data_IF_329638157463
#
_entry.id   IF_329638157463
#
_cell.length_a   1.000
_cell.length_b   1.000
_cell.length_c   1.000
_cell.angle_alpha   90.00
_cell.angle_beta   90.00
_cell.angle_gamma   90.00
#
_symmetry.space_group_name_H-M   'P 1'
#
loop_
_entity.id
_entity.type
_entity.pdbx_description
1 polymer ?
#
# COMPACT_ATOMS: atom_id res chain seq x y z
N UNK A 1 -21.99 -47.90 70.36
CA UNK A 1 -22.25 -48.04 68.43
C UNK A 1 -23.14 -46.46 68.04
N UNK A 2 -23.79 -46.44 68.11
CA UNK A 2 -24.74 -45.35 67.44
C UNK A 2 -24.17 -44.23 67.45
N UNK A 3 -23.61 -43.38 68.47
CA UNK A 3 -23.30 -42.21 68.78
C UNK A 3 -21.69 -41.78 67.29
N UNK A 4 -20.72 -42.87 66.52
CA UNK A 4 -20.10 -42.88 65.89
C UNK A 4 -20.51 -42.91 64.23
N UNK A 5 -21.83 -44.05 63.98
CA UNK A 5 -22.58 -43.75 62.91
C UNK A 5 -22.84 -42.43 62.68
N UNK A 6 -23.47 -41.72 63.57
CA UNK A 6 -24.24 -40.01 63.42
C UNK A 6 -23.06 -39.16 62.97
N UNK A 7 -21.85 -39.05 63.62
CA UNK A 7 -20.98 -38.57 63.40
C UNK A 7 -20.44 -38.73 61.96
N UNK A 8 -19.82 -39.88 61.49
CA UNK A 8 -19.58 -40.60 60.32
C UNK A 8 -20.62 -39.74 59.29
N UNK A 9 -22.09 -40.02 59.13
CA UNK A 9 -22.89 -39.64 58.30
C UNK A 9 -22.38 -37.98 58.34
N UNK A 10 -22.77 -37.08 59.22
CA UNK A 10 -22.57 -35.97 59.28
C UNK A 10 -21.22 -35.52 58.83
N UNK A 11 -20.12 -36.25 58.61
CA UNK A 11 -18.85 -35.64 57.79
C UNK A 11 -18.96 -36.09 56.59
N UNK A 12 -19.55 -37.17 56.21
CA UNK A 12 -19.85 -37.57 54.72
C UNK A 12 -21.01 -36.51 53.85
N UNK A 13 -21.89 -35.89 54.86
CA UNK A 13 -23.13 -34.83 54.21
C UNK A 13 -22.01 -33.37 54.00
N UNK A 14 -21.29 -33.39 54.98
CA UNK A 14 -20.37 -31.83 54.47
C UNK A 14 -19.42 -31.58 53.51
N UNK A 15 -19.04 -32.84 53.57
CA UNK A 15 -18.07 -33.32 52.12
C UNK A 15 -18.53 -33.70 50.68
N UNK A 16 -19.77 -34.15 50.46
CA UNK A 16 -20.83 -34.29 49.33
C UNK A 16 -21.00 -32.73 49.69
N UNK A 17 -21.56 -31.94 50.19
CA UNK A 17 -21.84 -30.51 50.10
C UNK A 17 -20.99 -29.41 49.68
N UNK A 18 -19.87 -30.19 50.55
CA UNK A 18 -18.17 -28.85 49.76
C UNK A 18 -17.97 -29.98 48.11
N UNK A 19 -18.36 -30.95 47.89
CA UNK A 19 -17.67 -31.45 46.33
C UNK A 19 -18.32 -30.64 45.59
N UNK A 20 -20.33 -30.80 45.96
CA UNK A 20 -20.85 -30.32 45.43
C UNK A 20 -20.25 -28.63 44.69
N UNK A 21 -20.35 -27.57 46.13
CA UNK A 21 -20.20 -26.21 45.68
C UNK A 21 -18.74 -26.05 45.04
N UNK A 22 -17.49 -26.91 44.96
CA UNK A 22 -16.64 -27.33 44.35
C UNK A 22 -16.78 -27.12 43.20
N UNK A 23 -17.58 -28.29 42.72
CA UNK A 23 -18.03 -28.83 41.18
C UNK A 23 -18.77 -26.71 40.63
N UNK A 24 -19.77 -26.96 41.51
CA UNK A 24 -20.40 -25.24 41.09
C UNK A 24 -19.36 -23.48 40.83
N UNK A 25 -18.56 -23.97 41.68
CA UNK A 25 -17.81 -22.86 41.13
C UNK A 25 -16.37 -23.18 39.93
N UNK A 26 -16.07 -24.52 39.84
CA UNK A 26 -15.48 -24.80 39.17
C UNK A 26 -16.35 -24.88 37.19
N UNK A 27 -17.33 -25.04 37.10
CA UNK A 27 -18.27 -24.47 35.97
C UNK A 27 -18.42 -23.47 35.90
N UNK A 28 -18.80 -22.42 36.67
CA UNK A 28 -19.12 -21.02 36.64
C UNK A 28 -17.81 -20.52 36.36
N UNK A 29 -16.31 -21.05 36.47
CA UNK A 29 -14.96 -20.60 36.52
C UNK A 29 -15.04 -21.36 34.57
N UNK A 30 -15.59 -22.62 34.41
CA UNK A 30 -15.08 -23.17 32.85
C UNK A 30 -16.08 -21.94 31.77
N UNK A 31 -17.25 -21.62 32.38
CA UNK A 31 -18.29 -20.69 31.52
C UNK A 31 -17.98 -19.69 31.61
N UNK A 32 -17.43 -19.09 32.54
CA UNK A 32 -16.37 -17.34 32.39
C UNK A 32 -15.60 -17.36 31.36
N UNK A 33 -14.60 -18.46 31.90
CA UNK A 33 -13.67 -18.43 30.66
C UNK A 33 -13.96 -18.71 29.37
N UNK A 34 -14.59 -19.89 28.95
CA UNK A 34 -15.24 -19.57 27.78
C UNK A 34 -15.53 -18.24 26.89
N UNK A 35 -16.73 -17.75 27.81
CA UNK A 35 -17.48 -16.36 27.38
C UNK A 35 -16.57 -15.23 27.61
N UNK A 36 -15.04 -15.20 28.27
CA UNK A 36 -14.21 -14.06 28.10
C UNK A 36 -13.44 -14.60 26.84
N UNK A 37 -12.83 -15.73 26.69
CA UNK A 37 -12.40 -16.36 25.18
C UNK A 37 -13.19 -15.66 23.69
N UNK A 38 -14.61 -16.20 24.12
CA UNK A 38 -15.19 -16.14 22.98
C UNK A 38 -15.54 -14.21 22.59
N UNK A 39 -15.59 -13.49 23.63
CA UNK A 39 -15.83 -11.92 23.72
C UNK A 39 -14.28 -11.52 22.98
N UNK A 40 -13.27 -11.88 23.51
CA UNK A 40 -12.20 -11.18 22.80
C UNK A 40 -11.49 -12.02 21.75
N UNK A 41 -12.69 -13.34 20.91
CA UNK A 41 -12.85 -13.67 19.84
C UNK A 41 -13.04 -13.05 18.78
N UNK A 42 -14.31 -12.41 19.02
CA UNK A 42 -15.25 -11.65 18.32
C UNK A 42 -15.03 -10.16 18.19
N UNK A 43 -13.82 -9.98 19.28
CA UNK A 43 -13.52 -8.41 19.03
C UNK A 43 -12.20 -8.82 17.72
N UNK A 44 -11.59 -9.84 18.12
CA UNK A 44 -10.35 -9.90 17.41
C UNK A 44 -11.13 -10.20 15.76
N UNK A 45 -11.91 -10.97 15.46
CA UNK A 45 -12.50 -11.13 14.62
C UNK A 45 -13.38 -9.75 13.89
N UNK A 46 -13.76 -9.09 14.35
CA UNK A 46 -14.47 -7.54 14.01
C UNK A 46 -13.36 -6.84 13.53
N UNK A 47 -12.46 -6.98 14.32
CA UNK A 47 -10.81 -6.09 14.04
C UNK A 47 -10.38 -5.97 12.68
N UNK A 48 -10.09 -7.84 12.60
CA UNK A 48 -10.05 -8.11 11.51
C UNK A 48 -10.85 -8.13 10.11
N UNK A 49 -11.83 -8.20 10.32
CA UNK A 49 -12.87 -7.56 8.78
C UNK A 49 -12.51 -6.13 8.85
N UNK A 50 -12.05 -5.42 9.96
CA UNK A 50 -12.54 -4.00 9.81
C UNK A 50 -11.36 -3.21 9.40
N UNK A 51 -10.12 -4.69 9.60
CA UNK A 51 -8.76 -3.92 8.72
C UNK A 51 -8.59 -4.54 7.55
N UNK A 52 -9.73 -5.66 7.30
CA UNK A 52 -9.75 -6.22 6.09
C UNK A 52 -10.37 -5.33 5.15
N UNK A 53 -11.62 -4.84 5.65
CA UNK A 53 -12.60 -3.39 4.77
C UNK A 53 -11.49 -2.22 4.03
N UNK A 54 -10.78 -1.67 5.37
CA UNK A 54 -9.68 -0.54 4.50
C UNK A 54 -8.82 -0.82 3.83
N UNK A 55 -8.25 -2.00 4.08
CA UNK A 55 -7.21 -2.39 2.59
C UNK A 55 -7.96 -2.60 1.55
N UNK A 56 -8.89 -3.18 1.09
CA UNK A 56 -9.57 -3.57 0.43
C UNK A 56 -10.26 -2.87 -0.38
N UNK A 57 -11.13 -1.29 0.28
CA UNK A 57 -11.17 0.00 0.04
C UNK A 57 -10.22 0.55 -1.09
N UNK A 58 -8.60 0.81 -0.29
CA UNK A 58 -7.63 1.27 -0.87
C UNK A 58 -7.48 1.00 -1.85
N UNK A 59 -7.75 -0.79 -1.76
CA UNK A 59 -7.15 -1.23 -3.71
C UNK A 59 -7.90 -1.29 -4.31
N UNK A 60 -9.38 -0.86 -4.05
CA UNK A 60 -10.68 -0.80 -5.12
C UNK A 60 -10.39 1.16 -5.10
N UNK A 61 -9.46 1.82 -4.54
CA UNK A 61 -9.68 3.00 -4.86
C UNK A 61 -8.58 3.60 -6.11
N UNK A 62 -7.46 2.80 -5.78
CA UNK A 62 -6.21 2.03 -6.50
C UNK A 62 -6.53 1.80 -7.65
N UNK A 63 -7.16 0.65 -7.61
CA UNK A 63 -7.55 0.06 -9.38
C UNK A 63 -8.72 0.98 -9.72
N UNK A 64 -9.46 1.71 -9.45
CA UNK A 64 -10.38 3.00 -9.50
C UNK A 64 -9.70 4.05 -10.42
N UNK A 65 -8.85 4.13 -9.58
CA UNK A 65 -8.24 5.21 -10.41
C UNK A 65 -6.83 4.44 -11.89
N UNK A 66 -6.19 3.82 -11.47
CA UNK A 66 -5.66 3.06 -12.77
C UNK A 66 -6.98 3.01 -13.96
N UNK A 67 -8.20 2.37 -13.62
CA UNK A 67 -9.00 1.91 -14.75
C UNK A 67 -9.76 4.21 -14.94
N UNK A 68 -10.10 4.74 -14.09
CA UNK A 68 -10.18 5.81 -14.69
C UNK A 68 -9.40 6.90 -15.94
N UNK A 69 -7.61 6.90 -15.44
CA UNK A 69 -6.80 7.43 -15.78
C UNK A 69 -6.12 6.64 -17.07
N UNK A 70 -6.75 5.25 -17.43
CA UNK A 70 -6.21 4.29 -18.47
C UNK A 70 -4.41 3.62 -18.22
N UNK A 71 -4.32 4.22 -17.00
CA UNK A 71 -2.60 4.21 -16.97
C UNK A 71 -2.42 3.17 -15.69
N UNK A 72 -1.50 2.70 -15.64
CA UNK A 72 -1.15 1.56 -14.60
C UNK A 72 -0.60 1.77 -13.75
N UNK A 73 0.19 3.34 -13.74
CA UNK A 73 0.82 3.90 -12.49
C UNK A 73 0.12 5.38 -12.81
N UNK A 74 -1.18 5.61 -12.08
CA UNK A 74 -1.85 7.27 -12.00
C UNK A 74 -0.77 8.17 -11.22
N UNK A 75 -0.45 7.70 -10.63
CA UNK A 75 0.68 8.77 -9.68
C UNK A 75 2.01 8.31 -9.28
N UNK A 76 3.11 9.24 -9.66
CA UNK A 76 4.65 8.56 -10.08
C UNK A 76 5.25 9.89 -9.43
N UNK A 77 6.68 9.56 -8.83
CA UNK A 77 7.00 10.81 -8.21
C UNK A 77 8.04 11.47 -8.89
N UNK A 78 8.98 12.28 -9.15
CA UNK A 78 9.99 12.86 -9.76
C UNK A 78 11.26 12.39 -8.93
N UNK A 79 12.47 12.00 -9.42
CA UNK A 79 13.41 11.54 -8.80
C UNK A 79 14.57 11.93 -8.85
N UNK A 80 14.80 13.11 -9.82
CA UNK A 80 15.91 13.49 -10.40
C UNK A 80 15.52 14.90 -10.82
N UNK A 81 16.62 15.82 -11.18
CA UNK A 81 16.19 16.90 -11.63
C UNK A 81 16.39 17.13 -13.15
N UNK A 82 16.06 16.47 -14.34
CA UNK A 82 16.21 15.92 -15.19
C UNK A 82 15.04 16.73 -16.16
N UNK A 83 14.09 17.46 -15.38
CA UNK A 83 13.11 18.02 -15.81
C UNK A 83 12.89 19.43 -15.10
N UNK A 84 13.77 20.36 -14.91
CA UNK A 84 13.75 21.03 -14.38
C UNK A 84 14.18 22.51 -15.74
N UNK A 85 13.47 23.54 -15.61
CA UNK A 85 12.90 23.95 -14.23
C UNK A 85 11.24 23.44 -14.29
N UNK A 86 11.18 22.71 -15.35
CA UNK A 86 9.59 22.38 -15.61
C UNK A 86 9.10 21.61 -13.97
N UNK A 87 9.30 20.45 -13.55
CA UNK A 87 9.50 19.68 -12.79
C UNK A 87 10.62 19.66 -12.23
N UNK A 88 10.60 19.32 -10.35
CA UNK A 88 11.64 19.31 -9.41
C UNK A 88 11.24 18.53 -9.15
N UNK A 89 12.49 17.88 -8.38
CA UNK A 89 12.81 16.59 -7.72
C UNK A 89 11.72 16.67 -6.35
N UNK A 90 11.27 15.52 -5.76
CA UNK A 90 9.83 15.49 -4.82
C UNK A 90 8.20 15.97 -5.62
N UNK A 91 8.54 16.40 -6.62
CA UNK A 91 6.91 16.44 -7.82
C UNK A 91 6.43 15.29 -7.58
N UNK A 92 5.18 15.33 -7.30
CA UNK A 92 3.88 14.55 -7.82
C UNK A 92 3.47 14.83 -8.64
N UNK A 93 3.65 13.71 -10.25
CA UNK A 93 3.21 13.36 -11.25
C UNK A 93 1.87 12.89 -11.02
N UNK A 94 0.62 13.98 -11.81
CA UNK A 94 -0.88 12.78 -11.65
C UNK A 94 -1.16 12.56 -13.40
N UNK A 95 -0.99 10.84 -13.67
CA UNK A 95 -0.67 10.82 -15.09
C UNK A 95 -1.70 9.85 -15.79
N UNK A 96 -2.56 10.81 -17.07
CA UNK A 96 -3.28 10.13 -17.59
C UNK A 96 -3.42 9.41 -19.14
N UNK A 97 -3.23 8.43 -19.80
CA UNK A 97 -3.17 7.53 -20.53
C UNK A 97 -4.93 7.82 -21.51
N UNK A 98 -4.82 9.12 -22.53
CA UNK A 98 -5.37 9.28 -23.68
C UNK A 98 -5.75 8.46 -24.90
N UNK A 99 -6.94 8.33 -25.45
CA UNK A 99 -6.96 7.33 -26.82
C UNK A 99 -6.22 8.54 -27.77
N UNK A 100 -6.22 10.12 -27.55
CA UNK A 100 -5.47 11.14 -28.52
C UNK A 100 -4.23 10.77 -28.59
N UNK A 101 -3.34 10.94 -30.05
CA UNK A 101 -2.53 10.79 -30.36
C UNK A 101 -1.20 11.55 -29.70
N UNK A 102 -0.05 11.46 -29.54
CA UNK A 102 0.88 11.88 -28.70
C UNK A 102 1.12 13.38 -29.61
N UNK A 103 1.96 14.49 -29.03
CA UNK A 103 2.05 15.41 -29.41
C UNK A 103 3.36 15.81 -28.80
N UNK A 104 4.39 16.35 -29.83
CA UNK A 104 5.80 17.12 -29.18
C UNK A 104 4.95 18.11 -28.38
N UNK A 105 6.15 18.20 -27.36
CA UNK A 105 5.77 18.81 -25.82
C UNK A 105 5.18 18.62 -24.94
N UNK A 106 4.33 17.09 -25.13
CA UNK A 106 3.88 16.66 -23.90
C UNK A 106 5.10 16.04 -23.20
N UNK A 107 4.22 15.95 -21.68
CA UNK A 107 5.44 14.83 -20.81
C UNK A 107 4.60 13.80 -20.40
N UNK A 108 5.60 13.02 -21.07
CA UNK A 108 5.44 11.26 -20.39
C UNK A 108 6.20 10.68 -19.62
N UNK A 109 5.73 9.75 -19.20
CA UNK A 109 6.46 9.02 -18.42
C UNK A 109 6.30 7.78 -19.01
N UNK A 110 7.88 6.85 -19.64
CA UNK A 110 8.23 6.14 -19.82
C UNK A 110 8.66 4.41 -19.31
N UNK A 111 8.33 3.79 -19.80
CA UNK A 111 9.55 2.61 -19.14
C UNK A 111 10.42 1.95 -19.73
N UNK A 112 11.40 1.43 -19.67
CA UNK A 112 12.24 1.13 -20.56
C UNK A 112 12.98 -0.20 -20.44
N UNK A 113 12.65 -1.46 -21.27
CA UNK A 113 12.95 -2.98 -21.55
C UNK A 113 14.33 -2.90 -20.29
N UNK A 114 14.03 -3.25 -19.40
CA UNK A 114 15.33 -3.95 -18.50
C UNK A 114 15.72 -2.54 -17.47
N UNK A 115 14.90 -1.49 -17.39
CA UNK A 115 14.75 -0.42 -16.44
C UNK A 115 13.96 -1.05 -15.37
N UNK A 116 14.30 -0.89 -13.99
CA UNK A 116 12.82 -0.72 -12.97
C UNK A 116 12.29 0.45 -12.67
N UNK A 117 13.07 1.40 -13.23
CA UNK A 117 12.61 2.89 -12.48
C UNK A 117 12.29 3.96 -13.88
N UNK A 118 10.71 4.29 -13.74
CA UNK A 118 10.59 4.63 -14.91
C UNK A 118 11.01 6.15 -15.07
N UNK A 119 11.05 6.65 -16.24
CA UNK A 119 11.58 7.85 -16.84
C UNK A 119 10.54 8.81 -17.38
N UNK A 120 10.57 10.18 -16.66
CA UNK A 120 9.51 11.36 -16.91
C UNK A 120 10.27 12.79 -18.00
N UNK A 121 10.06 12.94 -19.16
CA UNK A 121 10.66 13.54 -19.98
C UNK A 121 9.59 14.04 -20.97
N UNK A 122 10.14 15.05 -22.00
CA UNK A 122 9.50 15.37 -22.60
C UNK A 122 9.75 15.27 -23.95
N UNK A 123 8.50 15.06 -24.85
CA UNK A 123 8.42 14.87 -26.03
C UNK A 123 8.92 15.81 -27.34
N UNK A 124 9.91 15.34 -27.61
CA UNK A 124 10.54 16.52 -28.58
C UNK A 124 10.23 16.08 -30.01
N UNK A 125 9.82 14.95 -30.58
CA UNK A 125 9.90 14.63 -31.74
C UNK A 125 8.21 13.27 -32.00
N UNK A 126 7.26 13.16 -32.91
CA UNK A 126 6.56 12.38 -32.79
C UNK A 126 6.56 12.11 -34.30
N UNK A 127 6.94 10.76 -34.72
CA UNK A 127 6.83 10.17 -36.13
C UNK A 127 5.69 8.99 -36.13
N UNK A 128 4.12 9.39 -36.95
CA UNK A 128 3.31 8.42 -37.06
C UNK A 128 3.36 8.02 -38.92
N UNK A 129 3.54 6.81 -38.87
CA UNK A 129 3.61 5.89 -39.52
C UNK A 129 2.07 5.93 -40.83
N UNK A 130 1.95 6.45 -41.44
CA UNK A 130 0.77 6.13 -42.25
C UNK A 130 0.38 5.02 -42.23
N UNK A 131 1.25 3.97 -42.78
CA UNK A 131 1.29 2.41 -43.09
C UNK A 131 0.59 1.41 -42.15
N UNK A 132 0.86 1.81 -40.85
CA UNK A 132 0.84 0.75 -39.76
C UNK A 132 -0.15 1.71 -38.51
N UNK A 133 0.11 3.18 -37.87
CA UNK A 133 -0.49 3.70 -37.35
C UNK A 133 0.05 3.27 -36.39
N UNK A 134 1.68 3.14 -36.38
CA UNK A 134 2.47 2.86 -35.36
C UNK A 134 2.91 4.46 -35.30
N UNK A 135 3.52 4.70 -34.24
CA UNK A 135 3.33 5.88 -33.37
C UNK A 135 4.81 5.75 -32.55
N UNK A 136 5.71 6.04 -33.41
CA UNK A 136 7.36 6.12 -32.87
C UNK A 136 7.68 7.86 -32.39
N UNK A 137 7.69 7.57 -30.53
CA UNK A 137 8.29 8.93 -29.79
C UNK A 137 9.28 9.13 -29.29
N UNK A 138 10.61 10.06 -30.03
CA UNK A 138 11.70 10.99 -28.94
C UNK A 138 11.51 11.49 -27.72
N UNK A 139 12.08 11.35 -26.86
CA UNK A 139 11.91 11.78 -25.87
C UNK A 139 13.48 12.87 -25.34
N UNK A 140 13.05 13.72 -24.80
CA UNK A 140 14.33 14.20 -23.67
C UNK A 140 13.84 14.98 -22.46
N UNK A 141 14.58 15.13 -21.52
CA UNK A 141 14.49 15.80 -20.39
C UNK A 141 15.10 17.51 -20.34
N UNK A 142 14.05 18.14 -20.00
CA UNK A 142 14.20 19.68 -20.15
C UNK A 142 15.70 20.44 -19.81
N UNK A 143 16.39 19.90 -18.99
CA UNK A 143 17.94 20.07 -18.73
C UNK A 143 18.88 19.23 -19.19
N UNK A 144 18.49 18.42 -20.04
CA UNK A 144 19.68 17.60 -19.96
C UNK A 144 19.95 18.22 -21.65
N UNK A 145 21.41 17.78 -22.66
CA UNK A 145 22.20 18.53 -23.30
C UNK A 145 21.43 17.67 -24.08
N UNK A 146 21.32 16.59 -24.45
CA UNK A 146 21.08 15.54 -25.91
C UNK A 146 19.65 14.87 -25.40
N UNK A 147 19.22 13.99 -26.34
CA UNK A 147 18.03 13.21 -26.45
C UNK A 147 18.37 12.14 -25.48
N UNK A 148 16.87 11.44 -25.27
CA UNK A 148 17.05 10.05 -24.37
C UNK A 148 17.46 8.85 -25.47
N UNK A 149 17.71 8.79 -26.49
CA UNK A 149 18.56 7.84 -27.41
C UNK A 149 19.24 6.66 -26.18
N UNK A 150 20.42 7.56 -25.50
CA UNK A 150 21.45 6.56 -24.99
C UNK A 150 20.40 5.95 -23.46
N UNK A 151 19.44 6.34 -23.21
CA UNK A 151 18.67 5.68 -22.16
C UNK A 151 17.87 4.68 -22.80
N UNK A 152 17.67 4.55 -23.87
CA UNK A 152 16.25 3.38 -24.06
C UNK A 152 17.37 2.21 -24.35
N UNK A 153 16.46 1.00 -24.91
CA UNK A 153 17.33 -0.20 -25.04
C UNK A 153 17.87 -0.65 -26.01
N UNK A 154 18.75 -1.30 -25.93
CA UNK A 154 20.07 -1.46 -27.03
C UNK A 154 19.64 -2.02 -28.18
N UNK A 155 20.05 -0.47 -29.31
CA UNK A 155 19.85 -0.53 -30.30
C UNK A 155 18.28 0.19 -30.84
N UNK A 156 17.77 0.90 -29.73
CA UNK A 156 16.58 1.36 -29.77
C UNK A 156 16.86 2.91 -30.24
N UNK A 157 16.15 3.76 -31.11
CA UNK A 157 15.82 5.02 -31.64
C UNK A 157 14.28 5.29 -30.93
N UNK A 158 13.42 4.95 -30.95
CA UNK A 158 12.35 5.19 -30.72
C UNK A 158 11.04 4.68 -29.68
N UNK A 159 10.41 5.23 -29.04
CA UNK A 159 9.86 4.58 -27.98
C UNK A 159 8.43 4.31 -28.55
N UNK A 160 8.26 3.44 -28.68
CA UNK A 160 6.51 3.22 -28.72
C UNK A 160 5.05 2.92 -28.08
N UNK A 161 4.30 3.32 -28.51
CA UNK A 161 2.95 3.28 -27.13
C UNK A 161 3.04 2.47 -25.81
N UNK A 162 3.92 1.24 -25.95
CA UNK A 162 3.36 0.46 -25.43
C UNK A 162 4.79 0.61 -24.18
N UNK A 163 5.29 1.52 -24.09
CA UNK A 163 6.78 1.90 -23.46
C UNK A 163 5.91 3.11 -22.35
N UNK A 164 4.95 4.06 -23.34
CA UNK A 164 4.28 4.87 -22.49
C UNK A 164 3.24 4.57 -21.46
N UNK A 165 3.75 4.83 -20.11
CA UNK A 165 2.48 4.28 -18.73
C UNK A 165 1.28 5.54 -19.11
N UNK A 166 1.82 6.62 -19.46
CA UNK A 166 1.08 7.78 -19.30
C UNK A 166 1.60 9.05 -19.66
N UNK A 167 0.33 10.34 -19.32
CA UNK A 167 1.13 11.66 -19.66
C UNK A 167 1.15 12.65 -18.30
N UNK A 168 1.81 13.53 -18.05
CA UNK A 168 1.39 14.24 -16.85
C UNK A 168 0.40 15.35 -17.48
N UNK A 169 -0.82 15.21 -16.51
CA UNK A 169 -1.66 15.87 -16.21
C UNK A 169 -1.93 17.03 -15.73
N UNK A 170 -1.06 16.81 -14.50
CA UNK A 170 -1.42 17.69 -13.22
C UNK A 170 -0.29 17.55 -12.16
N UNK A 171 0.67 18.13 -11.37
CA UNK A 171 1.76 17.84 -10.05
C UNK A 171 1.08 18.65 -8.88
N UNK A 172 1.85 17.98 -7.90
CA UNK A 172 1.47 18.08 -6.00
C UNK A 172 3.07 18.30 -6.40
N UNK A 173 3.57 19.90 -5.99
CA UNK A 173 5.17 20.22 -6.11
C UNK A 173 5.60 19.77 -4.05
N UNK A 174 6.70 19.24 -4.19
CA UNK A 174 7.59 18.61 -3.14
C UNK A 174 6.32 17.78 -2.06
N UNK A 175 5.39 17.39 -2.10
CA UNK A 175 4.97 16.16 -1.90
C UNK A 175 5.54 14.79 -1.56
N UNK A 176 6.45 14.31 -2.79
CA UNK A 176 6.79 13.56 -3.07
C UNK A 176 8.26 13.07 -2.18
N UNK A 177 8.56 14.47 -1.32
CA UNK A 177 9.74 14.31 -0.86
C UNK A 177 9.57 13.08 0.46
N UNK A 178 8.24 12.98 1.16
CA UNK A 178 8.24 11.97 1.86
C UNK A 178 8.31 10.81 1.48
N UNK A 179 7.80 10.29 0.41
CA UNK A 179 8.36 8.86 -0.13
C UNK A 179 9.63 8.48 -0.60
N UNK A 180 10.23 10.03 -1.08
CA UNK A 180 11.62 9.92 -1.31
C UNK A 180 12.55 9.49 -0.04
N UNK A 181 12.47 10.19 1.32
CA UNK A 181 12.62 10.34 2.82
C UNK A 181 12.66 8.74 3.17
N UNK A 182 11.15 8.68 3.14
CA UNK A 182 11.27 7.37 3.84
C UNK A 182 11.84 5.63 3.12
N UNK A 183 11.97 6.04 1.54
CA UNK A 183 12.47 5.00 0.93
C UNK A 183 14.28 5.13 0.74
N UNK A 184 15.10 6.32 0.86
CA UNK A 184 16.63 6.96 1.00
C UNK A 184 16.69 6.33 2.57
N UNK A 185 16.26 7.04 3.24
CA UNK A 185 16.64 6.85 4.86
C UNK A 185 15.33 5.72 5.69
N UNK A 186 16.09 4.08 5.43
CA UNK A 186 15.19 2.98 6.47
C UNK A 186 14.94 2.94 7.48
N UNK A 187 15.93 3.74 8.11
CA UNK A 187 16.05 4.62 9.88
C UNK A 187 14.40 4.85 9.79
N UNK A 188 14.31 5.92 9.18
CA UNK A 188 13.66 7.15 9.44
C UNK A 188 11.52 6.41 9.30
N UNK A 189 11.41 5.01 8.50
CA UNK A 189 10.60 3.83 8.27
C UNK A 189 10.34 3.33 9.34
N UNK A 190 11.53 2.77 10.16
CA UNK A 190 11.59 2.11 11.38
C UNK A 190 10.79 2.41 12.33
N UNK A 191 11.77 3.82 12.82
CA UNK A 191 11.09 4.92 14.00
C UNK A 191 9.44 5.19 13.83
N UNK A 192 8.74 5.51 12.38
CA UNK A 192 7.97 5.46 12.32
C UNK A 192 7.03 4.17 12.39
N UNK A 193 7.53 3.04 12.14
CA UNK A 193 6.54 2.07 12.40
C UNK A 193 6.49 1.64 13.96
N UNK A 194 7.80 1.84 14.79
CA UNK A 194 7.95 1.55 16.19
C UNK A 194 6.83 2.68 16.90
N UNK A 195 7.21 4.04 16.89
CA UNK A 195 6.30 5.12 17.50
C UNK A 195 5.01 4.67 16.94
N UNK A 196 4.38 3.79 16.01
CA UNK A 196 2.97 3.79 15.87
C UNK A 196 2.43 2.48 16.44
N UNK A 197 3.82 1.40 16.49
CA UNK A 197 3.74 0.19 17.29
C UNK A 197 3.35 0.10 19.31
N UNK A 198 4.13 1.37 19.01
CA UNK A 198 4.03 1.78 20.67
C UNK A 198 2.93 2.81 20.69
N UNK A 199 2.60 3.34 20.03
CA UNK A 199 0.73 4.23 20.07
C UNK A 199 -0.08 3.36 20.46
N UNK A 200 0.09 2.29 19.59
CA UNK A 200 -1.20 1.14 19.81
C UNK A 200 -1.19 0.57 20.89
N UNK A 201 0.08 0.22 21.39
CA UNK A 201 -0.19 -0.36 22.56
C UNK A 201 0.02 -0.04 23.99
N UNK A 202 0.26 1.69 23.84
CA UNK A 202 0.05 2.42 24.95
C UNK A 202 -1.64 2.89 25.03
N UNK A 203 -2.32 2.87 23.94
CA UNK A 203 -3.69 3.34 23.43
C UNK A 203 -4.68 2.47 23.67
N UNK A 204 -4.34 1.28 24.49
CA UNK A 204 -5.04 0.63 25.09
C UNK A 204 -5.65 0.40 26.35
N UNK A 205 -5.86 1.16 26.90
CA UNK A 205 -6.36 1.78 28.43
C UNK A 205 -7.59 2.74 27.74
#
# INVERSE_FOLDING_TARGET
MRMLTRQKEKKREKEKGRRERERERMEWIRESVASVRSIQFRQLLTQAVSLGLIVTSALIIWKGLMCFTGSESPVVVVLSGSMEPGFKRGDILFLHMSKDPIRAGEIVVFNVDGREIPIVHRVIKVHEREDTGKVDVLTKGDNNYGDDIVLYADGQRWLHRHHIMGRAVGFLPYVGWVTIIMTEKPIIKYILIGALGLLVITSKD
#
